data_IF_596995748367
#
_entry.id   IF_596995748367
#
_cell.length_a   1.000
_cell.length_b   1.000
_cell.length_c   1.000
_cell.angle_alpha   90.00
_cell.angle_beta   90.00
_cell.angle_gamma   90.00
#
_symmetry.space_group_name_H-M   'P 1'
#
loop_
_entity.id
_entity.type
_entity.pdbx_description
1 polymer ?
#
# COMPACT_ATOMS: atom_id res chain seq x y z
N UNK A 1 -6.96 22.15 -19.84
CA UNK A 1 -7.23 21.04 -20.65
C UNK A 1 -8.47 20.44 -20.31
N UNK A 2 -9.23 20.48 -21.24
CA UNK A 2 -10.51 19.77 -22.07
C UNK A 2 -10.21 18.51 -21.55
N UNK A 3 -11.43 17.79 -20.42
CA UNK A 3 -11.19 16.34 -19.99
C UNK A 3 -12.72 15.54 -20.84
N UNK A 4 -12.70 14.69 -21.29
CA UNK A 4 -13.49 13.81 -22.07
C UNK A 4 -14.65 13.43 -21.17
N UNK A 5 -16.14 13.36 -21.75
CA UNK A 5 -17.62 12.99 -20.85
C UNK A 5 -17.10 11.52 -20.53
N UNK A 6 -15.97 11.03 -20.88
CA UNK A 6 -15.80 9.60 -20.27
C UNK A 6 -14.88 9.55 -19.14
N UNK A 7 -14.31 10.47 -18.46
CA UNK A 7 -13.16 10.34 -17.84
C UNK A 7 -13.79 11.37 -16.65
N UNK A 8 -14.08 10.61 -15.84
CA UNK A 8 -14.03 11.11 -14.13
C UNK A 8 -13.29 11.32 -13.30
N UNK A 9 -12.78 12.63 -13.30
CA UNK A 9 -11.31 13.03 -12.14
C UNK A 9 -12.15 12.77 -10.79
N UNK A 10 -11.37 12.03 -9.62
CA UNK A 10 -12.05 11.87 -8.68
C UNK A 10 -10.43 12.12 -7.65
N UNK A 11 -10.88 12.90 -6.87
CA UNK A 11 -9.83 13.62 -5.77
C UNK A 11 -9.17 12.76 -4.59
N UNK A 12 -10.42 12.06 -3.62
CA UNK A 12 -10.30 10.85 -2.91
C UNK A 12 -11.17 10.37 -3.03
N UNK A 13 -11.22 8.82 -2.75
CA UNK A 13 -12.12 7.93 -2.55
C UNK A 13 -11.69 6.80 -2.14
N UNK A 14 -12.79 5.92 -0.91
CA UNK A 14 -11.96 4.24 -0.48
C UNK A 14 -12.13 3.51 -1.59
N UNK A 15 -11.16 3.29 -1.84
CA UNK A 15 -10.27 1.88 -2.60
C UNK A 15 -11.79 0.86 -2.05
N UNK A 16 -11.69 0.31 -0.95
CA UNK A 16 -12.62 -0.55 -0.94
C UNK A 16 -14.11 -0.19 -1.30
N UNK A 17 -14.86 0.92 -1.66
CA UNK A 17 -16.01 1.05 -2.08
C UNK A 17 -16.14 1.50 -3.50
N UNK A 18 -14.61 1.90 -3.99
CA UNK A 18 -14.91 2.22 -5.52
C UNK A 18 -14.88 0.63 -6.21
N UNK A 19 -13.57 0.25 -5.74
CA UNK A 19 -13.42 -1.00 -6.71
C UNK A 19 -14.00 -2.17 -7.21
N UNK A 20 -14.65 -2.24 -5.92
CA UNK A 20 -15.94 -3.48 -6.21
C UNK A 20 -16.93 -2.81 -7.66
N UNK A 21 -16.99 -1.50 -7.58
CA UNK A 21 -17.52 -0.77 -8.75
C UNK A 21 -16.97 -1.00 -10.21
N UNK A 22 -15.70 -1.14 -10.12
CA UNK A 22 -14.70 -1.61 -11.48
C UNK A 22 -14.52 -2.56 -11.81
N UNK A 23 -14.66 -2.77 -13.14
CA UNK A 23 -14.32 -3.85 -14.09
C UNK A 23 -12.84 -3.99 -14.00
N UNK A 24 -11.68 -3.46 -13.65
CA UNK A 24 -10.58 -3.58 -13.79
C UNK A 24 -9.63 -2.34 -12.98
N UNK A 25 -8.82 -2.59 -12.50
CA UNK A 25 -7.96 -1.47 -11.87
C UNK A 25 -6.27 -0.82 -12.84
N UNK A 26 -6.45 -0.08 -12.59
CA UNK A 26 -4.34 0.03 -13.54
C UNK A 26 -4.02 0.62 -11.94
N UNK A 27 -2.72 0.40 -11.74
CA UNK A 27 -1.91 1.09 -10.74
C UNK A 27 -0.33 0.93 -10.61
N UNK A 28 0.21 1.87 -9.76
CA UNK A 28 1.66 1.39 -9.66
C UNK A 28 2.11 0.14 -8.69
N UNK A 29 1.20 -0.66 -8.07
CA UNK A 29 1.40 -2.00 -7.90
C UNK A 29 1.96 -1.82 -6.09
N UNK A 30 1.78 -0.68 -5.19
CA UNK A 30 1.50 -0.84 -4.20
C UNK A 30 0.90 -1.84 -3.26
N UNK A 31 1.62 -2.60 -2.37
CA UNK A 31 1.17 -3.58 -1.39
C UNK A 31 -0.58 -3.65 -1.33
N UNK A 32 -0.89 -2.71 -0.66
CA UNK A 32 -2.19 -2.19 0.05
C UNK A 32 -3.50 -2.27 -1.32
N UNK A 33 -3.22 -1.36 -2.58
CA UNK A 33 -3.80 -1.02 -3.27
C UNK A 33 -4.07 -2.71 -4.56
N UNK A 34 -3.07 -3.15 -4.45
CA UNK A 34 -2.67 -4.75 -5.08
C UNK A 34 -3.91 -5.69 -4.09
N UNK A 35 -3.75 -5.56 -2.82
CA UNK A 35 -4.79 -6.79 -1.89
C UNK A 35 -6.33 -6.03 -2.19
N UNK A 36 -6.74 -4.49 -2.62
CA UNK A 36 -7.70 -4.02 -2.44
C UNK A 36 -8.45 -4.10 -3.56
N UNK A 37 -7.58 -4.51 -4.85
CA UNK A 37 -8.02 -4.62 -6.61
C UNK A 37 -8.57 -6.34 -5.84
N UNK A 38 -7.59 -7.02 -5.66
CA UNK A 38 -7.52 -8.26 -5.66
C UNK A 38 -9.32 -9.01 -4.80
N UNK A 39 -9.01 -8.47 -3.93
CA UNK A 39 -9.88 -8.34 -2.52
C UNK A 39 -11.33 -8.43 -3.81
N UNK A 40 -11.88 -7.13 -4.19
CA UNK A 40 -12.91 -7.02 -4.87
C UNK A 40 -13.13 -7.39 -6.42
N UNK A 41 -12.08 -8.54 -6.66
CA UNK A 41 -11.94 -9.53 -7.64
C UNK A 41 -12.20 -8.67 -8.95
N UNK A 42 -11.25 -7.71 -8.67
CA UNK A 42 -10.45 -6.59 -10.37
C UNK A 42 -9.52 -7.47 -10.71
N UNK A 43 -9.63 -7.97 -11.84
CA UNK A 43 -7.98 -8.05 -12.68
C UNK A 43 -7.23 -6.62 -12.52
N UNK A 44 -6.03 -6.64 -12.85
CA UNK A 44 -5.23 -5.94 -12.18
C UNK A 44 -4.00 -5.37 -12.99
N UNK A 45 -3.44 -3.81 -13.51
CA UNK A 45 -2.45 -3.96 -14.50
C UNK A 45 -1.55 -3.01 -13.63
N UNK A 46 -0.59 -3.69 -13.34
CA UNK A 46 1.09 -2.93 -12.23
C UNK A 46 1.89 -2.34 -13.74
N UNK A 47 1.86 -0.40 -12.79
CA UNK A 47 3.53 -0.05 -13.68
C UNK A 47 4.11 0.26 -12.70
N UNK A 48 4.76 -0.56 -12.34
CA UNK A 48 5.97 -0.42 -11.41
C UNK A 48 7.00 0.54 -11.61
N UNK A 49 7.57 1.33 -11.06
CA UNK A 49 8.89 2.51 -10.81
C UNK A 49 9.52 2.20 -9.59
N UNK A 50 9.35 1.84 -8.52
CA UNK A 50 10.21 1.56 -7.36
C UNK A 50 9.90 0.83 -6.65
N UNK A 51 10.77 0.16 -5.55
CA UNK A 51 10.63 -0.74 -4.66
C UNK A 51 9.65 -2.17 -4.37
N UNK A 52 8.47 -2.76 -3.48
CA UNK A 52 7.61 -3.84 -3.60
C UNK A 52 6.89 -4.01 -4.81
N UNK A 53 7.17 -2.62 -5.55
CA UNK A 53 5.61 -2.71 -7.08
C UNK A 53 5.84 -3.76 -8.17
N UNK A 54 7.49 -4.07 -7.93
CA UNK A 54 7.88 -4.91 -9.09
C UNK A 54 7.40 -6.33 -9.16
N UNK A 55 7.78 -7.21 -7.50
CA UNK A 55 7.23 -8.07 -7.01
C UNK A 55 5.57 -8.42 -7.06
N UNK A 56 4.82 -7.50 -6.82
CA UNK A 56 3.34 -7.48 -7.15
C UNK A 56 3.31 -7.31 -8.33
N UNK A 57 3.67 -6.69 -9.70
CA UNK A 57 3.06 -7.00 -11.07
C UNK A 57 3.83 -8.22 -11.41
N UNK A 58 4.89 -8.76 -11.06
CA UNK A 58 5.38 -10.39 -11.00
C UNK A 58 3.83 -11.47 -10.94
N UNK A 59 3.49 -11.00 -9.11
CA UNK A 59 2.64 -11.75 -8.30
C UNK A 59 1.30 -11.77 -9.47
N UNK A 60 0.80 -10.66 -9.50
CA UNK A 60 -0.42 -10.56 -10.55
C UNK A 60 -0.55 -11.44 -11.35
N UNK A 61 0.45 -11.15 -12.45
CA UNK A 61 1.05 -11.70 -13.94
C UNK A 61 1.40 -13.46 -14.28
N UNK A 62 2.00 -13.87 -13.13
CA UNK A 62 2.28 -15.45 -12.29
C UNK A 62 0.69 -15.90 -11.99
N UNK A 63 -0.05 -15.21 -11.50
CA UNK A 63 -1.70 -15.72 -11.06
C UNK A 63 -2.55 -15.70 -12.15
N UNK A 64 -2.27 -15.05 -13.46
CA UNK A 64 -3.10 -15.12 -14.69
C UNK A 64 -4.10 -13.74 -14.26
N UNK A 65 -4.36 -13.02 -13.31
CA UNK A 65 -5.15 -11.94 -12.57
C UNK A 65 -4.84 -10.69 -13.75
N UNK A 66 -3.39 -10.76 -14.44
CA UNK A 66 -3.49 -9.10 -15.24
C UNK A 66 -2.57 -9.73 -16.17
N UNK A 67 -2.11 -8.98 -17.30
CA UNK A 67 -0.89 -9.18 -18.02
C UNK A 67 0.41 -8.80 -17.19
N UNK A 68 2.00 -8.97 -18.10
CA UNK A 68 2.68 -8.61 -17.44
C UNK A 68 2.83 -7.41 -17.08
N UNK A 69 3.41 -7.33 -15.94
CA UNK A 69 3.83 -5.88 -15.27
C UNK A 69 3.95 -4.67 -16.44
N UNK A 70 3.96 -3.37 -16.23
CA UNK A 70 4.27 -2.23 -17.68
C UNK A 70 5.14 -1.57 -16.89
N UNK A 71 6.36 -1.68 -17.04
CA UNK A 71 7.94 -0.67 -16.56
C UNK A 71 7.30 0.63 -17.32
N UNK A 72 7.39 2.00 -15.66
CA UNK A 72 7.24 3.18 -16.07
C UNK A 72 7.92 3.68 -17.38
N UNK A 73 8.75 3.61 -17.70
CA UNK A 73 9.63 3.54 -18.98
C UNK A 73 9.22 3.03 -19.96
N UNK A 74 8.37 1.87 -19.93
CA UNK A 74 7.48 1.64 -21.57
C UNK A 74 5.70 1.88 -21.40
N UNK A 75 5.25 2.75 -20.27
CA UNK A 75 3.95 3.19 -20.48
C UNK A 75 3.43 3.72 -21.48
N UNK A 76 3.15 3.45 -22.40
CA UNK A 76 2.53 3.70 -23.90
C UNK A 76 0.98 3.27 -24.20
N UNK A 77 0.30 4.12 -24.78
CA UNK A 77 -1.28 4.09 -24.93
C UNK A 77 -1.36 2.44 -25.55
N UNK A 78 -0.28 2.43 -26.58
CA UNK A 78 -0.61 0.72 -27.02
C UNK A 78 -0.35 0.02 -25.91
N UNK A 79 0.87 -0.15 -25.33
CA UNK A 79 0.68 -0.98 -24.21
C UNK A 79 -0.58 -1.36 -23.01
N UNK A 80 -0.77 0.24 -22.26
CA UNK A 80 -2.10 0.25 -21.38
C UNK A 80 -3.23 -0.44 -22.00
N UNK A 81 -3.58 -0.13 -23.26
CA UNK A 81 -4.25 -0.66 -24.41
C UNK A 81 -4.56 -1.94 -24.55
N UNK A 82 -3.72 -2.67 -24.79
CA UNK A 82 -3.77 -4.33 -24.69
C UNK A 82 -3.50 -4.23 -23.07
N UNK A 83 -2.90 -3.95 -21.91
CA UNK A 83 -3.62 -4.22 -21.43
C UNK A 83 -5.07 -4.21 -20.51
N UNK A 84 -5.50 -3.30 -21.00
CA UNK A 84 -7.05 -3.28 -20.32
C UNK A 84 -8.07 -4.37 -21.79
N UNK A 85 -7.54 -4.40 -22.48
CA UNK A 85 -8.09 -5.69 -23.68
C UNK A 85 -7.80 -6.91 -22.61
N UNK A 86 -6.68 -7.42 -22.40
CA UNK A 86 -6.19 -8.38 -21.56
C UNK A 86 -7.41 -8.17 -20.69
N UNK A 87 -7.32 -7.53 -19.37
CA UNK A 87 -7.91 -7.36 -17.68
C UNK A 87 -9.43 -7.61 -18.59
N UNK A 88 -10.12 -6.96 -19.32
CA UNK A 88 -11.85 -7.26 -19.74
C UNK A 88 -11.87 -8.86 -20.36
N UNK A 89 -11.10 -10.00 -20.41
CA UNK A 89 -11.33 -11.25 -20.81
C UNK A 89 -11.87 -11.52 -19.34
N UNK A 90 -12.85 -12.08 -19.97
CA UNK A 90 -13.95 -13.12 -18.55
C UNK A 90 -13.28 -14.44 -18.19
N UNK A 91 -11.95 -14.94 -18.78
CA UNK A 91 -11.35 -15.79 -18.17
C UNK A 91 -10.42 -15.20 -16.76
N UNK A 92 -9.85 -13.50 -17.19
CA UNK A 92 -9.42 -13.05 -16.27
C UNK A 92 -9.97 -13.00 -15.09
N UNK A 93 -11.03 -11.68 -15.18
CA UNK A 93 -12.24 -11.91 -14.61
C UNK A 93 -12.53 -13.13 -13.89
N UNK A 94 -12.68 -14.30 -14.58
CA UNK A 94 -13.00 -15.85 -13.43
C UNK A 94 -12.03 -15.64 -12.41
N UNK A 95 -11.00 -15.79 -12.94
CA UNK A 95 -9.67 -15.92 -12.35
C UNK A 95 -9.58 -15.45 -10.67
N UNK A 96 -9.74 -13.73 -10.89
CA UNK A 96 -9.21 -12.71 -9.88
C UNK A 96 -10.81 -12.92 -9.18
N UNK A 97 -11.89 -13.01 -9.75
CA UNK A 97 -13.57 -13.66 -8.73
C UNK A 97 -12.85 -14.65 -7.69
N UNK A 98 -12.11 -15.52 -8.68
CA UNK A 98 -12.02 -17.05 -7.41
C UNK A 98 -10.95 -16.55 -6.42
N UNK A 99 -9.88 -15.89 -6.64
CA UNK A 99 -8.62 -15.35 -6.02
C UNK A 99 -9.35 -14.11 -5.20
N UNK A 100 -10.65 -12.91 -5.18
CA UNK A 100 -11.09 -12.32 -4.22
C UNK A 100 -11.85 -13.85 -3.06
N UNK A 101 -12.96 -14.67 -4.05
CA UNK A 101 -13.37 -15.72 -2.82
C UNK A 101 -11.80 -16.01 -1.96
N UNK A 102 -11.18 -16.59 -2.35
CA UNK A 102 -9.86 -17.11 -1.37
C UNK A 102 -9.38 -16.33 -0.17
N UNK A 103 -9.30 -14.64 -0.79
CA UNK A 103 -8.76 -13.62 0.08
C UNK A 103 -10.35 -13.52 1.18
N UNK A 104 -11.38 -13.77 0.68
CA UNK A 104 -12.77 -13.45 1.59
C UNK A 104 -12.88 -14.16 2.62
N UNK A 105 -12.50 -15.78 2.52
CA UNK A 105 -12.16 -16.79 3.57
C UNK A 105 -10.68 -16.52 4.65
N UNK A 106 -10.25 -16.12 4.01
CA UNK A 106 -8.83 -15.70 5.10
C UNK A 106 -9.37 -14.77 6.48
N UNK A 107 -8.73 -15.10 7.99
CA UNK A 107 -8.21 -14.15 8.38
C UNK A 107 -7.04 -13.63 8.62
N UNK A 108 -6.53 -12.80 7.90
CA UNK A 108 -5.30 -12.85 8.04
C UNK A 108 -4.59 -11.52 8.93
N UNK A 109 -5.35 -11.01 10.30
CA UNK A 109 -5.43 -10.59 11.50
C UNK A 109 -5.06 -11.50 12.28
N UNK A 110 -6.03 -12.26 12.33
CA UNK A 110 -6.08 -13.44 13.78
C UNK A 110 -4.92 -13.87 13.20
N UNK A 111 -4.36 -14.32 11.86
CA UNK A 111 -3.29 -15.76 11.44
C UNK A 111 -1.79 -14.39 12.12
N UNK A 112 -2.20 -13.21 11.93
CA UNK A 112 -0.86 -12.36 12.40
C UNK A 112 -0.67 -12.00 14.16
N UNK A 113 -1.75 -12.23 14.91
CA UNK A 113 -2.12 -12.04 16.16
C UNK A 113 -1.40 -13.11 16.83
N UNK A 114 -1.93 -14.03 16.24
CA UNK A 114 -1.71 -15.66 16.38
C UNK A 114 0.19 -15.99 16.01
N UNK A 115 0.35 -15.39 15.06
CA UNK A 115 1.51 -15.42 14.75
C UNK A 115 2.48 -14.53 16.01
N UNK A 116 2.34 -13.37 16.11
CA UNK A 116 2.46 -12.71 16.96
C UNK A 116 3.55 -13.41 18.64
N UNK A 117 1.79 -13.69 18.82
CA UNK A 117 1.95 -14.48 20.18
C UNK A 117 2.70 -15.81 20.01
N UNK A 118 2.49 -16.36 19.11
CA UNK A 118 3.59 -17.67 19.27
C UNK A 118 5.06 -17.70 19.18
N UNK A 119 5.44 -16.58 18.63
CA UNK A 119 7.20 -15.64 18.67
C UNK A 119 7.71 -14.96 19.97
N UNK A 120 6.62 -14.88 20.65
CA UNK A 120 6.77 -13.91 21.95
C UNK A 120 7.61 -14.92 22.61
N UNK A 121 8.98 -14.41 23.68
CA UNK A 121 9.32 -15.34 24.86
C UNK A 121 8.79 -15.12 25.90
N UNK A 122 8.57 -17.03 26.68
CA UNK A 122 7.78 -16.59 27.69
C UNK A 122 7.77 -15.71 28.86
N UNK A 123 8.92 -15.06 28.88
CA UNK A 123 8.97 -14.00 29.60
C UNK A 123 9.40 -12.57 28.99
N UNK A 124 8.44 -11.87 28.85
CA UNK A 124 8.89 -10.28 27.92
C UNK A 124 10.05 -9.66 29.03
N UNK A 125 11.33 -9.33 28.79
CA UNK A 125 12.21 -8.46 29.84
C UNK A 125 11.78 -7.37 29.93
N UNK A 126 11.16 -7.13 31.17
CA UNK A 126 10.69 -5.91 31.71
C UNK A 126 11.94 -4.97 31.72
N UNK A 127 11.69 -3.70 31.15
CA UNK A 127 12.95 -3.05 31.01
C UNK A 127 13.32 -2.60 32.27
N UNK A 128 14.79 -2.78 32.56
CA UNK A 128 15.05 -2.79 33.90
C UNK A 128 15.07 -1.27 34.58
N UNK A 129 14.56 -0.79 35.13
CA UNK A 129 14.00 0.43 35.81
C UNK A 129 14.92 1.56 35.31
N UNK A 130 13.94 2.86 34.86
CA UNK A 130 14.48 4.19 34.38
C UNK A 130 16.06 4.27 34.77
N UNK A 131 16.54 4.88 33.86
CA UNK A 131 18.42 5.32 33.53
C UNK A 131 18.20 6.21 35.54
N UNK A 132 19.15 5.28 36.18
CA UNK A 132 19.53 6.16 37.53
C UNK A 132 19.53 7.26 36.93
N UNK A 133 19.07 8.59 37.76
CA UNK A 133 19.06 9.87 37.89
C UNK A 133 19.55 10.50 36.82
N UNK A 134 18.54 11.74 36.75
CA UNK A 134 18.44 12.54 35.95
C UNK A 134 19.78 13.78 37.04
N UNK A 135 21.24 13.62 36.14
CA UNK A 135 22.25 14.57 36.63
C UNK A 135 21.75 15.76 35.22
N UNK A 136 21.06 17.01 35.43
CA UNK A 136 20.37 17.40 35.12
C UNK A 136 21.57 17.71 33.88
N UNK A 137 20.77 18.28 32.81
CA UNK A 137 22.00 18.99 31.61
C UNK A 137 23.21 19.28 31.34
N UNK A 138 24.20 18.90 31.33
CA UNK A 138 25.17 19.63 31.08
C UNK A 138 25.53 21.17 30.74
N UNK A 139 25.56 22.24 31.32
CA UNK A 139 25.41 23.43 30.51
C UNK A 139 25.40 23.51 29.53
N UNK A 140 26.29 23.09 28.52
CA UNK A 140 26.19 23.40 27.04
C UNK A 140 25.08 22.54 26.74
N UNK A 141 24.50 21.18 26.80
CA UNK A 141 23.45 20.84 26.41
C UNK A 141 22.11 21.88 26.60
N UNK A 142 21.73 21.91 27.93
CA UNK A 142 21.06 23.15 28.45
C UNK A 142 21.20 24.37 27.99
N UNK A 143 22.16 24.98 27.25
CA UNK A 143 22.67 26.27 26.40
C UNK A 143 21.97 26.06 25.00
N UNK A 144 22.18 24.80 24.71
CA UNK A 144 21.17 24.58 23.09
C UNK A 144 19.81 24.08 23.03
N UNK A 145 19.12 23.56 24.34
CA UNK A 145 18.01 23.47 24.36
C UNK A 145 17.25 24.77 24.49
N UNK A 146 17.74 25.72 25.46
CA UNK A 146 17.31 27.27 24.81
C UNK A 146 17.12 28.00 23.54
N UNK A 147 18.63 27.21 23.27
CA UNK A 147 18.45 27.91 21.60
C UNK A 147 17.30 27.21 20.72
N UNK A 148 17.34 26.04 20.89
CA UNK A 148 16.16 25.13 20.06
C UNK A 148 14.85 25.52 20.51
N UNK A 149 14.90 26.13 21.93
CA UNK A 149 13.32 26.63 22.12
C UNK A 149 12.98 28.29 21.57
N UNK A 150 13.94 28.94 21.66
CA UNK A 150 13.96 29.95 20.75
C UNK A 150 13.81 30.29 19.53
N UNK A 151 13.85 29.17 18.84
CA UNK A 151 13.51 29.01 17.67
C UNK A 151 12.14 28.08 17.01
N UNK A 152 11.58 27.42 18.09
CA UNK A 152 10.28 26.85 17.84
C UNK A 152 9.14 27.62 18.12
N UNK A 153 9.81 29.01 19.14
CA UNK A 153 8.44 29.79 19.98
C UNK A 153 8.24 31.35 18.62
N UNK A 154 8.72 30.63 17.58
CA UNK A 154 8.44 31.86 16.27
C UNK A 154 7.71 31.37 15.41
N UNK A 155 6.93 30.16 15.69
CA UNK A 155 5.93 29.06 14.94
C UNK A 155 4.98 29.02 15.82
N UNK A 156 4.32 30.14 16.17
CA UNK A 156 2.73 30.18 16.99
C UNK A 156 2.13 29.64 15.52
N UNK A 157 1.01 29.40 14.77
CA UNK A 157 -0.13 29.17 15.98
C UNK A 157 -1.30 29.16 14.99
N UNK A 158 -2.24 28.38 15.12
CA UNK A 158 -3.21 28.41 14.18
C UNK A 158 -2.63 27.76 13.05
#
# INVERSE_FOLDING_TARGET
>A
TEVPDNIFLLEDCPHDWLFPQCSAVVHHGGAGTTATGLKAGCPTTVVPFFGDQFFWGDRVQQKGLGPAPIPISQLTVENLSNAVRFMLQPEVKSRAMELAKLIENEDGVAAAVDAFHRHLPDEIPMPSSLPEKDDGPDPLQWFFIQIGNWCCQRCGGV
#
